data_IF_979858422811
#
_entry.id   IF_979858422811
#
_cell.length_a   1.000
_cell.length_b   1.000
_cell.length_c   1.000
_cell.angle_alpha   90.00
_cell.angle_beta   90.00
_cell.angle_gamma   90.00
#
_symmetry.space_group_name_H-M   'P 1'
#
loop_
_entity.id
_entity.type
_entity.pdbx_description
1 polymer ?
#
# COMPACT_ATOMS: atom_id res chain seq x y z
N UNK A 1 -40.55 16.80 44.43
CA UNK A 1 -41.63 15.32 44.11
C UNK A 1 -42.21 16.22 42.50
N UNK A 2 -41.52 16.61 41.58
CA UNK A 2 -40.90 15.73 40.36
C UNK A 2 -40.23 16.58 39.64
N UNK A 3 -38.96 16.14 39.87
CA UNK A 3 -38.06 15.09 38.52
C UNK A 3 -38.36 15.63 37.28
N UNK A 4 -37.88 16.21 36.53
CA UNK A 4 -36.22 15.96 36.12
C UNK A 4 -35.86 15.48 34.70
N UNK A 5 -36.18 16.82 34.24
CA UNK A 5 -35.47 16.67 32.76
C UNK A 5 -34.68 15.78 31.94
N UNK A 6 -35.04 14.89 31.80
CA UNK A 6 -33.72 13.89 31.31
C UNK A 6 -33.54 14.45 29.82
N UNK A 7 -32.30 15.04 29.77
CA UNK A 7 -31.75 15.17 28.37
C UNK A 7 -31.39 13.51 27.62
N UNK A 8 -31.57 13.51 26.37
CA UNK A 8 -31.66 12.88 25.90
C UNK A 8 -30.07 12.43 25.45
N UNK A 9 -29.39 11.37 26.21
CA UNK A 9 -28.10 11.30 25.40
C UNK A 9 -28.51 10.89 24.09
N UNK A 10 -27.78 12.04 23.05
CA UNK A 10 -27.61 11.63 21.37
C UNK A 10 -26.44 10.62 21.50
N UNK A 11 -26.71 9.79 21.96
CA UNK A 11 -25.80 8.43 21.90
C UNK A 11 -25.17 8.49 20.35
N UNK A 12 -23.61 8.77 20.20
CA UNK A 12 -22.61 8.97 19.12
C UNK A 12 -22.55 7.48 18.80
N UNK A 13 -23.93 7.10 18.28
CA UNK A 13 -23.38 6.44 17.31
C UNK A 13 -22.84 6.52 15.87
N UNK A 14 -21.41 5.72 15.73
CA UNK A 14 -20.82 5.55 14.96
C UNK A 14 -21.65 5.78 13.18
N UNK A 15 -21.39 6.23 12.67
CA UNK A 15 -22.16 6.17 11.08
C UNK A 15 -21.86 4.84 10.65
N UNK A 16 -23.16 4.27 9.94
CA UNK A 16 -23.01 3.14 9.58
C UNK A 16 -22.24 2.34 8.70
N UNK A 17 -21.98 3.79 7.59
CA UNK A 17 -20.70 3.36 6.75
C UNK A 17 -19.04 2.92 7.51
N UNK A 18 -19.09 3.60 8.52
CA UNK A 18 -17.87 3.49 9.28
C UNK A 18 -17.70 2.45 10.18
N UNK A 19 -19.16 1.39 10.83
CA UNK A 19 -18.84 0.33 11.14
C UNK A 19 -18.90 -0.43 10.30
N UNK A 20 -19.51 -0.58 9.06
CA UNK A 20 -18.97 -1.68 7.42
C UNK A 20 -17.56 -1.82 7.15
N UNK A 21 -17.12 -0.48 7.56
CA UNK A 21 -15.88 -0.19 6.49
C UNK A 21 -14.58 -0.93 7.90
N UNK A 22 -14.80 -0.92 8.77
CA UNK A 22 -14.66 -1.64 10.26
C UNK A 22 -14.60 -3.16 10.86
N UNK A 23 -15.93 -3.55 9.61
CA UNK A 23 -15.93 -5.01 10.13
C UNK A 23 -15.08 -5.57 9.01
N UNK A 24 -15.21 -4.83 7.61
CA UNK A 24 -14.29 -5.53 6.77
C UNK A 24 -12.52 -4.96 6.81
N UNK A 25 -11.95 -4.18 7.84
CA UNK A 25 -11.04 -4.53 7.89
C UNK A 25 -10.84 -5.87 9.10
N UNK A 26 -11.52 -5.71 9.83
CA UNK A 26 -11.52 -6.76 10.97
C UNK A 26 -11.41 -8.20 10.46
N UNK A 27 -11.95 -8.50 9.77
CA UNK A 27 -12.33 -9.56 9.10
C UNK A 27 -11.17 -10.05 7.77
N UNK A 28 -10.79 -9.38 7.14
CA UNK A 28 -9.61 -8.86 6.54
C UNK A 28 -7.90 -9.64 7.08
N UNK A 29 -8.14 -8.87 8.37
CA UNK A 29 -7.21 -9.22 9.33
C UNK A 29 -6.75 -9.98 10.26
N UNK A 30 -8.30 -10.78 10.54
CA UNK A 30 -8.54 -11.97 11.05
C UNK A 30 -7.77 -11.86 12.68
N UNK A 31 -7.90 -10.43 13.73
CA UNK A 31 -6.92 -10.75 14.77
C UNK A 31 -8.12 -11.37 16.08
N UNK A 32 -7.38 -12.40 16.56
CA UNK A 32 -7.78 -13.47 17.36
C UNK A 32 -7.85 -12.83 18.78
N UNK A 33 -7.19 -11.59 18.65
CA UNK A 33 -7.24 -11.09 20.42
C UNK A 33 -6.64 -9.70 19.92
N UNK A 34 -6.51 -8.49 20.69
CA UNK A 34 -6.36 -7.53 21.48
C UNK A 34 -4.54 -7.24 21.25
N UNK A 35 -3.95 -8.51 22.00
CA UNK A 35 -2.75 -8.64 22.28
C UNK A 35 -1.56 -8.58 20.65
N UNK A 36 -2.64 -9.85 20.31
CA UNK A 36 -2.08 -10.38 18.49
C UNK A 36 -2.16 -9.03 17.84
N UNK A 37 -3.30 -7.93 17.88
CA UNK A 37 -3.40 -7.16 16.78
C UNK A 37 -2.30 -5.98 16.68
N UNK A 38 -1.78 -6.29 17.85
CA UNK A 38 -0.69 -5.38 18.41
C UNK A 38 0.13 -5.92 17.96
N UNK A 39 0.71 -6.95 17.79
CA UNK A 39 2.14 -7.97 17.49
C UNK A 39 2.00 -7.87 15.96
N UNK A 40 0.53 -7.52 15.32
CA UNK A 40 0.58 -7.57 13.92
C UNK A 40 1.21 -6.18 13.24
N UNK A 41 0.20 -5.20 13.80
CA UNK A 41 0.53 -3.57 14.05
C UNK A 41 1.94 -3.22 14.10
N UNK A 42 3.21 -3.85 15.23
CA UNK A 42 4.51 -3.52 15.00
C UNK A 42 5.15 -4.32 13.95
N UNK A 43 4.52 -5.61 13.77
CA UNK A 43 5.47 -6.00 12.35
C UNK A 43 5.19 -5.86 11.09
N UNK A 44 3.90 -5.09 10.92
CA UNK A 44 3.63 -4.78 9.36
C UNK A 44 4.11 -3.29 9.86
N UNK A 45 4.11 -2.21 10.91
CA UNK A 45 5.15 -1.44 10.86
C UNK A 45 6.68 -1.25 10.57
N UNK A 46 7.29 -2.43 11.42
CA UNK A 46 8.27 -2.89 10.99
C UNK A 46 8.86 -3.01 9.82
N UNK A 47 8.46 -4.06 9.04
CA UNK A 47 8.25 -4.48 7.40
C UNK A 47 8.05 -3.05 6.71
N UNK A 48 6.99 -2.55 6.87
CA UNK A 48 7.11 -1.00 6.40
C UNK A 48 8.33 -0.10 5.84
N UNK A 49 8.79 -0.20 7.32
CA UNK A 49 10.13 0.53 7.35
C UNK A 49 11.20 0.15 7.05
N UNK A 50 11.50 -1.57 7.41
CA UNK A 50 12.68 -1.94 6.12
C UNK A 50 12.99 -2.19 5.07
N UNK A 51 11.04 -2.16 4.21
CA UNK A 51 11.17 -1.72 3.21
C UNK A 51 11.37 -0.86 2.52
N UNK A 52 10.72 0.54 2.98
CA UNK A 52 11.33 1.97 2.99
C UNK A 52 13.02 2.31 2.89
N UNK A 53 13.88 1.83 4.02
CA UNK A 53 15.07 1.73 3.82
C UNK A 53 16.08 1.00 2.76
N UNK A 54 15.00 -0.51 2.44
CA UNK A 54 16.14 -1.34 1.53
C UNK A 54 15.80 -0.49 -0.06
N UNK A 55 14.18 0.04 -0.21
CA UNK A 55 14.31 0.90 -1.27
C UNK A 55 15.70 1.78 -1.42
N UNK A 56 15.67 3.08 -0.43
CA UNK A 56 16.56 4.01 -0.47
C UNK A 56 18.06 3.57 -0.53
N UNK A 57 18.75 2.36 0.44
CA UNK A 57 19.56 1.60 -0.33
C UNK A 57 19.75 1.20 -1.51
N UNK A 58 18.84 0.92 -1.82
CA UNK A 58 18.87 0.21 -3.46
C UNK A 58 19.10 1.42 -4.17
N UNK A 59 18.31 2.60 -3.93
CA UNK A 59 18.53 3.65 -4.70
C UNK A 59 19.79 4.17 -4.50
N UNK A 60 20.49 4.01 -3.10
CA UNK A 60 21.96 4.89 -3.31
C UNK A 60 22.74 4.18 -4.09
N UNK A 61 22.92 2.67 -3.80
CA UNK A 61 23.65 1.63 -4.24
C UNK A 61 23.65 1.58 -5.97
N UNK A 62 22.63 1.49 -6.52
CA UNK A 62 22.26 1.36 -8.21
C UNK A 62 22.20 2.76 -8.39
N UNK A 63 21.70 3.65 -8.24
CA UNK A 63 21.63 5.11 -9.15
C UNK A 63 22.75 6.11 -8.55
N UNK A 64 23.18 6.36 -7.33
CA UNK A 64 23.59 7.65 -6.64
C UNK A 64 24.85 7.51 -7.13
N UNK A 65 25.27 6.30 -6.62
CA UNK A 65 26.81 5.68 -6.59
C UNK A 65 27.11 4.97 -7.85
N UNK A 66 26.18 3.99 -8.14
CA UNK A 66 26.44 2.95 -8.84
C UNK A 66 25.89 3.82 -10.22
N UNK A 67 25.45 4.44 -10.59
CA UNK A 67 24.68 4.91 -12.02
C UNK A 67 25.84 4.96 -12.86
N UNK A 68 27.19 5.45 -12.62
CA UNK A 68 28.45 6.22 -13.84
C UNK A 68 28.81 4.69 -13.95
N UNK A 69 28.78 3.33 -13.22
CA UNK A 69 29.71 2.40 -13.88
C UNK A 69 27.96 1.05 -14.29
N UNK A 70 27.24 1.45 -14.16
CA UNK A 70 26.19 0.70 -14.67
C UNK A 70 25.32 1.67 -16.15
N UNK A 71 26.05 2.77 -16.44
CA UNK A 71 26.01 3.20 -18.13
C UNK A 71 24.57 4.48 -18.00
N UNK A 72 24.30 4.82 -16.45
CA UNK A 72 23.76 5.42 -16.85
C UNK A 72 23.69 6.75 -17.77
N UNK A 73 25.19 7.42 -17.97
CA UNK A 73 25.22 8.27 -19.27
C UNK A 73 25.10 8.16 -20.66
N UNK A 74 24.76 6.67 -21.04
CA UNK A 74 24.27 6.06 -22.35
C UNK A 74 23.24 5.61 -22.58
N UNK A 75 22.28 6.05 -21.30
CA UNK A 75 20.48 6.21 -21.39
C UNK A 75 20.14 7.62 -21.83
N UNK A 76 19.56 7.57 -22.73
CA UNK A 76 18.93 8.63 -23.33
C UNK A 76 17.84 9.01 -22.69
N UNK A 77 17.35 10.60 -22.68
CA UNK A 77 16.25 11.05 -22.19
C UNK A 77 15.06 10.73 -21.94
N UNK A 78 14.41 9.85 -21.14
CA UNK A 78 13.12 9.73 -21.23
C UNK A 78 12.37 10.49 -22.77
N UNK A 79 11.52 9.93 -23.35
CA UNK A 79 10.13 10.24 -24.02
C UNK A 79 9.73 11.58 -23.49
N UNK A 80 9.36 11.18 -21.82
CA UNK A 80 8.74 12.39 -20.98
C UNK A 80 9.81 13.87 -20.93
N UNK A 81 11.19 13.69 -21.28
CA UNK A 81 12.53 15.10 -21.44
C UNK A 81 13.30 14.44 -19.93
N UNK A 82 12.26 13.20 -19.18
CA UNK A 82 13.44 12.95 -17.81
C UNK A 82 14.81 12.28 -18.19
N UNK A 83 15.72 12.52 -17.06
CA UNK A 83 16.86 11.82 -17.24
C UNK A 83 16.60 10.79 -16.09
N UNK A 84 17.66 9.64 -16.44
CA UNK A 84 16.92 8.22 -15.85
C UNK A 84 17.32 8.93 -14.08
N UNK A 85 18.71 9.85 -13.90
CA UNK A 85 18.05 9.97 -12.35
C UNK A 85 17.26 10.39 -11.80
N UNK A 86 16.35 11.96 -12.26
CA UNK A 86 15.27 11.88 -12.13
C UNK A 86 14.34 11.33 -12.20
N UNK A 87 13.97 10.06 -13.09
CA UNK A 87 12.97 9.19 -13.47
C UNK A 87 13.26 8.20 -11.84
N UNK A 88 13.92 7.71 -11.16
CA UNK A 88 14.67 6.60 -10.08
C UNK A 88 13.97 7.78 -9.02
N UNK A 89 13.91 8.79 -8.96
CA UNK A 89 12.94 9.06 -8.27
C UNK A 89 11.56 9.71 -7.89
N UNK A 90 11.09 9.81 -8.98
CA UNK A 90 9.38 10.17 -9.66
C UNK A 90 9.08 9.00 -9.31
N UNK A 91 9.69 7.56 -9.94
CA UNK A 91 8.97 6.69 -10.07
C UNK A 91 8.50 6.07 -8.69
N UNK A 92 9.63 5.86 -7.55
CA UNK A 92 8.59 5.77 -6.60
C UNK A 92 8.25 6.86 -5.89
N UNK A 93 8.02 7.75 -5.91
CA UNK A 93 7.23 9.09 -5.90
C UNK A 93 5.27 8.83 -6.19
N UNK A 94 5.51 8.52 -7.26
CA UNK A 94 3.93 7.93 -8.35
C UNK A 94 3.84 6.59 -7.47
N UNK A 95 4.58 5.51 -7.27
CA UNK A 95 3.91 4.51 -6.59
C UNK A 95 3.40 4.69 -5.12
N UNK A 96 3.99 5.91 -4.36
CA UNK A 96 3.46 5.88 -3.41
C UNK A 96 1.84 6.74 -3.26
N UNK A 97 2.01 7.46 -4.26
CA UNK A 97 0.94 8.33 -4.78
C UNK A 97 -0.56 7.37 -5.27
N UNK A 98 0.06 6.73 -6.05
CA UNK A 98 -0.94 5.49 -6.71
C UNK A 98 -1.26 5.02 -6.09
N UNK A 99 -0.47 3.60 -4.84
CA UNK A 99 -1.13 3.23 -3.87
C UNK A 99 -1.51 4.05 -2.77
N UNK A 100 -1.42 4.68 -2.48
CA UNK A 100 -2.16 6.06 -1.33
C UNK A 100 -3.55 6.19 -1.97
N UNK A 101 -3.73 6.86 -3.37
CA UNK A 101 -5.05 6.92 -3.37
C UNK A 101 -5.54 5.83 -4.00
N UNK A 102 -5.01 4.88 -4.40
CA UNK A 102 -5.87 3.44 -4.95
C UNK A 102 -6.55 3.12 -3.10
N UNK A 103 -5.82 2.56 -2.53
CA UNK A 103 -6.34 2.50 -0.61
C UNK A 103 -7.36 3.52 -0.46
N UNK A 104 -7.32 4.24 -0.31
CA UNK A 104 -7.96 5.21 0.47
C UNK A 104 -9.44 5.21 -0.92
N UNK A 105 -9.19 5.32 -1.90
CA UNK A 105 -10.42 5.39 -3.00
C UNK A 105 -11.03 4.07 -2.71
N UNK A 106 -10.79 3.07 -2.56
CA UNK A 106 -11.27 1.73 -2.61
C UNK A 106 -11.91 1.59 -1.33
N UNK A 107 -11.55 2.10 -0.34
CA UNK A 107 -12.27 2.99 1.94
C UNK A 107 -13.88 3.12 1.16
N UNK A 108 -13.63 4.54 0.43
CA UNK A 108 -14.24 5.61 0.33
C UNK A 108 -15.48 5.17 -1.04
N UNK A 109 -15.35 3.91 -1.87
CA UNK A 109 -16.54 3.49 -2.95
C UNK A 109 -16.43 4.62 -4.27
N UNK A 110 -15.16 5.81 -4.33
CA UNK A 110 -15.18 6.57 -5.07
C UNK A 110 -14.44 6.29 -6.60
N UNK A 111 -15.40 5.93 -7.45
CA UNK A 111 -14.53 5.95 -8.72
C UNK A 111 -13.79 6.86 -8.92
N UNK A 112 -13.37 7.89 -8.98
CA UNK A 112 -12.47 8.81 -9.44
C UNK A 112 -11.57 8.70 -9.32
N UNK A 113 -11.30 7.96 -7.50
CA UNK A 113 -9.96 7.56 -6.78
C UNK A 113 -9.30 6.43 -7.58
N UNK A 114 -9.87 5.39 -7.75
CA UNK A 114 -9.60 4.29 -8.34
C UNK A 114 -8.87 4.29 -10.13
N UNK A 115 -9.71 5.25 -10.63
CA UNK A 115 -9.88 5.85 -11.99
C UNK A 115 -8.01 6.72 -11.52
N UNK A 116 -7.85 7.71 -11.11
CA UNK A 116 -6.83 8.52 -10.97
C UNK A 116 -5.41 6.95 -10.84
N UNK A 117 -5.86 6.51 -8.85
CA UNK A 117 -4.80 5.72 -8.99
C UNK A 117 -4.39 4.81 -10.10
N UNK A 118 -5.07 3.82 -10.38
CA UNK A 118 -5.23 2.90 -12.00
C UNK A 118 -4.12 3.78 -12.74
N UNK A 119 -4.56 5.38 -13.24
CA UNK A 119 -3.69 5.82 -14.03
C UNK A 119 -2.55 5.66 -14.15
N UNK A 120 -2.23 6.57 -12.61
CA UNK A 120 -1.05 7.07 -12.18
C UNK A 120 -0.04 5.37 -12.05
N UNK A 121 -0.71 4.59 -11.57
CA UNK A 121 -0.48 2.89 -11.76
C UNK A 121 -0.10 2.89 -13.24
N UNK A 122 -0.39 3.22 -14.04
CA UNK A 122 -0.18 2.82 -15.87
C UNK A 122 0.96 3.90 -16.34
N UNK A 123 0.71 4.87 -15.31
CA UNK A 123 2.23 5.57 -16.14
C UNK A 123 3.24 5.36 -15.29
N UNK A 124 3.21 4.49 -13.93
CA UNK A 124 4.59 3.98 -13.40
C UNK A 124 5.03 2.61 -14.02
N UNK A 125 4.09 2.10 -14.50
CA UNK A 125 4.59 1.03 -15.27
C UNK A 125 5.03 0.97 -16.75
N UNK A 126 4.80 2.65 -17.40
CA UNK A 126 4.92 3.09 -18.93
C UNK A 126 6.75 3.56 -18.46
N UNK A 127 6.78 4.06 -17.39
CA UNK A 127 8.12 4.57 -16.62
C UNK A 127 9.26 3.14 -16.76
N UNK A 128 8.93 2.10 -16.31
CA UNK A 128 9.54 0.75 -15.70
C UNK A 128 10.15 0.23 -17.32
N UNK A 129 8.64 0.24 -18.36
CA UNK A 129 8.84 -0.30 -19.49
C UNK A 129 9.89 0.50 -20.56
N UNK A 130 10.00 1.58 -19.85
CA UNK A 130 10.63 2.73 -21.31
C UNK A 130 12.19 2.35 -21.45
N UNK A 131 12.87 2.03 -20.84
CA UNK A 131 14.20 1.66 -21.34
C UNK A 131 13.99 0.93 -22.14
N UNK A 132 13.58 -0.42 -22.27
CA UNK A 132 13.24 -1.47 -23.00
C UNK A 132 12.56 -0.96 -24.29
N UNK A 133 11.44 -0.04 -24.66
CA UNK A 133 11.40 0.70 -25.25
C UNK A 133 12.17 1.01 -26.03
N UNK A 134 13.11 1.77 -25.52
CA UNK A 134 14.31 2.70 -26.10
C UNK A 134 15.28 1.20 -26.78
N UNK A 135 15.56 0.70 -26.17
CA UNK A 135 16.35 -0.24 -26.45
C UNK A 135 15.56 -0.56 -28.04
N UNK A 136 14.57 -1.23 -28.55
CA UNK A 136 13.73 -1.61 -29.28
C UNK A 136 13.89 -0.52 -30.76
N UNK A 137 13.87 0.64 -30.25
CA UNK A 137 14.02 1.69 -31.21
C UNK A 137 15.41 1.80 -31.72
N UNK A 138 16.48 1.67 -30.98
CA UNK A 138 17.85 1.41 -31.06
C UNK A 138 18.49 3.06 -30.60
N UNK A 139 17.56 3.10 -29.85
CA UNK A 139 18.50 5.11 -28.65
C UNK A 139 19.30 4.18 -27.80
N UNK A 140 19.23 2.99 -27.49
CA UNK A 140 20.62 2.48 -26.71
C UNK A 140 21.02 1.20 -27.51
N UNK A 141 22.17 1.09 -27.15
CA UNK A 141 23.05 0.51 -28.20
C UNK A 141 22.96 -0.85 -27.50
N UNK A 142 23.28 -0.70 -26.01
CA UNK A 142 23.33 -1.72 -25.27
C UNK A 142 22.63 -2.59 -24.41
N UNK A 143 21.89 -3.77 -24.60
CA UNK A 143 20.97 -4.33 -23.75
C UNK A 143 21.28 -4.50 -22.26
N UNK A 144 22.43 -4.85 -22.11
CA UNK A 144 22.45 -4.99 -20.46
C UNK A 144 21.98 -3.39 -20.08
N UNK A 145 22.65 -2.56 -20.56
CA UNK A 145 22.05 -0.58 -20.08
C UNK A 145 20.81 -0.89 -19.53
N UNK A 146 19.70 -1.02 -20.96
CA UNK A 146 18.82 -0.74 -21.00
C UNK A 146 17.61 -2.09 -19.63
N UNK A 147 18.31 -3.15 -19.93
CA UNK A 147 17.64 -4.58 -18.82
C UNK A 147 18.37 -4.00 -17.32
N UNK A 148 19.35 -3.68 -17.27
CA UNK A 148 19.65 -2.57 -16.09
C UNK A 148 18.78 -1.59 -15.54
N UNK A 149 18.81 -0.88 -16.37
CA UNK A 149 17.83 0.11 -15.86
C UNK A 149 16.35 0.06 -15.85
N UNK A 150 15.89 -1.09 -16.52
CA UNK A 150 14.27 -1.19 -16.26
C UNK A 150 14.02 -2.17 -14.69
N UNK A 151 15.14 -3.13 -14.67
CA UNK A 151 15.18 -4.01 -13.26
C UNK A 151 15.58 -3.21 -11.82
N UNK A 152 16.27 -1.90 -12.63
CA UNK A 152 16.82 -0.75 -11.06
C UNK A 152 14.66 -0.07 -11.22
N UNK A 153 14.77 0.28 -11.61
CA UNK A 153 13.03 1.10 -11.61
C UNK A 153 12.21 0.14 -11.10
N UNK A 154 11.97 -1.26 -11.87
CA UNK A 154 11.58 -2.34 -11.45
C UNK A 154 11.27 -2.62 -9.64
N UNK A 155 12.40 -2.64 -9.45
CA UNK A 155 13.32 -3.28 -7.83
C UNK A 155 12.82 -1.90 -6.86
N UNK A 156 12.71 -1.04 -7.03
CA UNK A 156 12.72 0.41 -6.76
C UNK A 156 10.68 0.41 -6.36
N UNK A 157 9.97 0.59 -7.61
CA UNK A 157 8.99 0.61 -7.68
C UNK A 157 7.74 -0.91 -6.50
N UNK A 158 8.86 -1.89 -6.87
CA UNK A 158 8.03 -2.92 -6.01
C UNK A 158 8.29 -2.58 -4.39
N UNK A 159 9.57 -2.25 -4.38
CA UNK A 159 10.11 -2.08 -2.67
C UNK A 159 9.31 -1.00 -2.07
N UNK A 160 9.19 -0.27 -2.80
CA UNK A 160 8.18 1.13 -2.49
C UNK A 160 6.47 1.09 -2.36
N UNK A 161 6.28 0.21 -3.41
CA UNK A 161 4.73 -0.63 -3.19
C UNK A 161 4.84 -1.92 -1.62
N UNK A 162 5.35 -2.04 -1.53
CA UNK A 162 5.69 -3.27 -0.45
C UNK A 162 5.18 -2.26 0.68
N UNK A 163 6.55 -1.20 0.81
CA UNK A 163 6.70 -0.69 2.06
C UNK A 163 5.29 0.27 2.30
N UNK A 164 4.46 0.83 1.45
CA UNK A 164 3.04 1.52 1.19
C UNK A 164 1.99 0.89 2.08
N UNK A 165 2.16 -0.28 1.33
CA UNK A 165 1.09 -1.30 1.66
C UNK A 165 1.23 -1.73 2.84
N UNK A 166 2.02 -2.37 3.39
CA UNK A 166 2.58 -2.66 4.63
C UNK A 166 2.10 -1.51 5.55
N UNK A 167 2.70 -0.03 5.29
CA UNK A 167 2.62 0.83 6.19
C UNK A 167 1.16 1.82 6.61
N UNK A 168 0.31 1.23 5.52
CA UNK A 168 -0.96 1.91 5.47
C UNK A 168 -1.51 0.49 6.13
N UNK A 169 -1.68 -1.02 6.08
CA UNK A 169 -1.88 -1.93 6.86
C UNK A 169 -1.69 -1.53 8.51
N UNK A 170 -0.36 -0.89 8.84
CA UNK A 170 -0.36 -0.50 10.11
C UNK A 170 -0.91 0.02 11.10
N UNK A 171 -1.66 1.63 10.03
CA UNK A 171 -1.77 2.73 9.84
C UNK A 171 -3.63 2.46 10.40
N UNK A 172 -4.13 1.60 9.41
CA UNK A 172 -5.56 1.37 9.66
C UNK A 172 -5.37 0.00 10.63
N UNK A 173 -5.04 -0.58 11.17
CA UNK A 173 -4.64 -1.62 12.61
C UNK A 173 -4.90 -0.82 13.61
N UNK A 174 -3.96 0.40 13.59
CA UNK A 174 -4.00 1.13 14.70
C UNK A 174 -5.02 2.26 14.90
N UNK A 175 -5.80 2.70 13.91
CA UNK A 175 -7.23 3.26 13.95
C UNK A 175 -7.70 2.40 14.30
N UNK A 176 -8.26 1.65 14.12
CA UNK A 176 -9.26 0.35 14.75
C UNK A 176 -8.84 0.27 15.79
N UNK A 177 -7.88 -0.37 16.22
CA UNK A 177 -7.61 -0.53 17.67
C UNK A 177 -8.09 1.06 18.62
N UNK A 178 -7.74 2.69 18.08
CA UNK A 178 -8.17 3.42 18.76
C UNK A 178 -9.06 4.00 19.20
N UNK A 179 -10.53 2.99 17.47
CA UNK A 179 -12.10 3.11 17.93
C UNK A 179 -12.38 2.17 18.92
N UNK A 180 -11.83 0.99 19.09
CA UNK A 180 -12.37 -0.17 19.86
C UNK A 180 -13.49 0.08 20.87
N UNK A 181 -13.28 1.10 22.37
CA UNK A 181 -13.79 1.98 22.97
C UNK A 181 -15.38 2.41 22.68
N UNK A 182 -15.67 2.87 21.58
CA UNK A 182 -16.65 3.49 21.06
C UNK A 182 -17.76 2.41 20.26
N UNK A 183 -17.52 1.52 20.35
CA UNK A 183 -17.98 0.23 19.43
C UNK A 183 -19.03 -0.20 20.19
N UNK A 184 -20.74 -0.74 19.93
CA UNK A 184 -21.82 -1.26 20.67
C UNK A 184 -21.39 -2.45 20.65
N UNK A 185 -20.16 -3.01 19.71
CA UNK A 185 -20.27 -4.56 19.89
C UNK A 185 -19.22 -4.55 19.94
N UNK A 186 -18.23 -5.64 20.47
CA UNK A 186 -17.05 -6.39 20.11
C UNK A 186 -16.16 -7.11 19.36
N UNK A 187 -15.59 -6.32 18.54
CA UNK A 187 -15.20 -6.07 17.26
C UNK A 187 -14.23 -7.50 17.22
N UNK A 188 -13.77 -8.40 17.99
CA UNK A 188 -13.19 -9.50 18.27
C UNK A 188 -13.68 -10.85 18.19
N UNK A 189 -15.28 -10.53 18.78
CA UNK A 189 -16.29 -11.46 19.04
C UNK A 189 -16.63 -11.89 17.80
N UNK A 190 -17.06 -11.25 16.84
CA UNK A 190 -17.37 -10.93 15.01
C UNK A 190 -16.23 -11.97 14.49
N UNK A 191 -15.15 -11.31 14.71
CA UNK A 191 -13.73 -11.71 13.96
C UNK A 191 -14.06 -13.57 14.50
N UNK A 192 -14.24 -13.67 15.88
CA UNK A 192 -14.28 -15.24 16.18
C UNK A 192 -15.48 -16.03 15.81
N UNK A 193 -16.33 -15.65 15.82
CA UNK A 193 -17.79 -16.08 15.18
C UNK A 193 -17.76 -16.40 13.82
N UNK A 194 -16.74 -15.38 13.09
CA UNK A 194 -16.84 -15.22 11.54
C UNK A 194 -15.58 -16.80 11.27
N UNK A 195 -14.67 -17.13 11.90
CA UNK A 195 -13.55 -18.27 11.77
C UNK A 195 -14.64 -19.66 12.22
N UNK A 196 -15.07 -19.75 13.16
CA UNK A 196 -15.96 -20.67 14.07
C UNK A 196 -16.93 -20.93 13.23
N UNK A 197 -17.28 -20.34 12.64
CA UNK A 197 -18.49 -20.70 10.75
C UNK A 197 -17.71 -21.51 9.89
N UNK A 198 -16.32 -21.21 10.00
CA UNK A 198 -15.51 -22.00 8.63
C UNK A 198 -15.45 -23.29 9.26
N UNK A 199 -14.88 -23.52 10.79
CA UNK A 199 -14.44 -24.54 11.16
C UNK A 199 -15.98 -25.72 11.25
N UNK A 200 -16.90 -25.31 11.28
CA UNK A 200 -18.07 -25.94 11.17
C UNK A 200 -18.48 -26.69 9.82
N UNK A 201 -18.06 -26.23 8.52
CA UNK A 201 -18.05 -26.72 7.38
C UNK A 201 -16.77 -27.44 7.06
N UNK A 202 -17.54 -29.23 7.72
CA UNK A 202 -16.94 -30.30 7.44
C UNK A 202 -16.92 -30.14 5.84
N UNK A 203 -15.47 -30.58 5.38
CA UNK A 203 -15.46 -31.39 3.90
C UNK A 203 -15.49 -32.01 3.57
N UNK A 204 -16.79 -32.03 2.53
CA UNK A 204 -17.73 -33.23 2.05
C UNK A 204 -16.61 -34.18 1.12
N UNK A 205 -15.56 -34.51 2.02
CA UNK A 205 -14.98 -35.75 1.33
C UNK A 205 -13.65 -35.49 0.38
N UNK A 206 -12.49 -36.62 0.09
CA UNK A 206 -11.45 -36.33 0.68
C UNK A 206 -10.72 -35.83 -1.25
#
# INVERSE_FOLDING_TARGET
>A
MEEGTSEDPSENSIPPETAELMQSIVLRHNPTDSHNMRNLMTNAGLLSGAYAMAAGLVWWITVAKGGSQLGDSEIPNSLLGLEFHAASIIVPILVLFSTAVFVFGSYRGTPGALLFGGGTALLVAYLIIEPLGLLLVGSIDEVTVAFAATARLAVLSLLTYLAVMSGISAILLSWVLGQHHYLPFDVFEVAKEYNEGEDDVSSPFP
#
